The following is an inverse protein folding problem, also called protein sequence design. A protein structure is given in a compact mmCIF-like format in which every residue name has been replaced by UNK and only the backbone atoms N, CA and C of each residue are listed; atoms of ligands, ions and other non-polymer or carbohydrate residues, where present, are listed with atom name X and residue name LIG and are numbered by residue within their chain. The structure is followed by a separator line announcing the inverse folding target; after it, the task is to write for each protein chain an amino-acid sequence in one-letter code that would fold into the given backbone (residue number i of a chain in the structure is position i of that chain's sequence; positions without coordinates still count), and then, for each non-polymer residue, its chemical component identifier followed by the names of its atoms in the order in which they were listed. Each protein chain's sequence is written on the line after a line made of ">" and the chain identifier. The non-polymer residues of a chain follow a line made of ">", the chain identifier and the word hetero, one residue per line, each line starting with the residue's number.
data_IF_113949188170
#
_entry.id   IF_113949188170
#
_cell.length_a   1.000
_cell.length_b   1.000
_cell.length_c   1.000
_cell.angle_alpha   90.00
_cell.angle_beta   90.00
_cell.angle_gamma   90.00
#
_symmetry.space_group_name_H-M   'P 1'
#
loop_
_entity.id
_entity.type
_entity.pdbx_description
1 polymer ?
#
# COMPACT_ATOMS: atom_id res chain seq x y z
N UNK A 1 -8.67 -7.54 -19.57
CA UNK A 1 -7.26 -7.38 -19.06
C UNK A 1 -6.64 -8.77 -18.95
N UNK A 2 -7.62 -9.87 -18.03
CA UNK A 2 -6.85 -11.23 -18.15
C UNK A 2 -6.49 -12.08 -19.40
N UNK A 3 -7.20 -12.05 -20.07
CA UNK A 3 -7.49 -12.48 -21.42
C UNK A 3 -6.10 -11.75 -22.20
N UNK A 4 -5.21 -10.80 -22.17
CA UNK A 4 -4.76 -10.22 -22.77
C UNK A 4 -3.04 -10.39 -21.54
N UNK A 5 -2.84 -10.84 -20.46
CA UNK A 5 -2.25 -11.22 -19.63
C UNK A 5 -2.07 -12.28 -19.33
N UNK A 6 -2.74 -13.28 -19.62
CA UNK A 6 -3.04 -14.51 -19.11
C UNK A 6 -1.48 -15.37 -19.64
N UNK A 7 -1.21 -15.36 -20.45
CA UNK A 7 0.09 -15.91 -20.76
C UNK A 7 1.33 -15.22 -20.62
N UNK A 8 1.41 -13.94 -19.52
CA UNK A 8 2.46 -13.39 -19.22
C UNK A 8 2.95 -14.12 -18.13
N UNK A 9 3.83 -14.67 -18.07
CA UNK A 9 4.87 -15.78 -16.92
C UNK A 9 4.99 -14.82 -15.69
N UNK A 10 5.18 -13.80 -15.68
CA UNK A 10 5.60 -12.46 -14.41
C UNK A 10 3.93 -12.46 -13.97
N UNK A 11 3.18 -12.56 -14.19
CA UNK A 11 1.84 -12.55 -13.13
C UNK A 11 1.86 -13.68 -12.53
N UNK A 12 1.79 -13.17 -11.20
CA UNK A 12 1.82 -14.21 -10.43
C UNK A 12 0.39 -14.49 -9.32
N UNK A 13 -0.28 -12.98 -9.25
CA UNK A 13 -1.63 -12.80 -8.81
C UNK A 13 -2.51 -11.88 -9.61
N UNK A 14 -3.89 -12.02 -9.50
CA UNK A 14 -4.66 -11.31 -9.95
C UNK A 14 -5.49 -10.53 -8.30
N UNK A 15 -5.45 -9.76 -9.21
CA UNK A 15 -6.42 -8.78 -7.63
C UNK A 15 -7.66 -8.30 -8.16
N UNK A 16 -8.61 -8.51 -7.18
CA UNK A 16 -10.05 -7.96 -7.73
C UNK A 16 -10.31 -6.33 -7.21
N UNK A 17 -10.13 -5.69 -6.27
CA UNK A 17 -9.88 -4.57 -5.87
C UNK A 17 -9.17 -4.42 -4.43
N UNK A 18 -8.58 -3.01 -3.95
CA UNK A 18 -7.90 -2.35 -3.37
C UNK A 18 -9.29 -1.58 -2.26
N UNK A 19 -9.11 -1.83 -0.49
CA UNK A 19 -9.79 -1.08 0.11
C UNK A 19 -11.31 -0.90 -0.27
N UNK A 20 -11.87 -1.90 -0.55
CA UNK A 20 -13.49 -1.36 -0.82
C UNK A 20 -14.00 -2.85 -0.26
N UNK A 21 -15.32 -2.81 0.14
CA UNK A 21 -16.45 -4.00 0.37
C UNK A 21 -16.86 -4.85 -0.86
N UNK A 22 -16.02 -5.78 -1.55
CA UNK A 22 -16.90 -6.39 -2.65
C UNK A 22 -17.66 -7.74 -1.97
N UNK A 23 -19.53 -7.39 -2.39
CA UNK A 23 -20.15 -8.25 -1.86
C UNK A 23 -18.94 -10.06 -2.15
N UNK A 24 -19.75 -11.23 -1.39
CA UNK A 24 -18.66 -11.93 -1.49
C UNK A 24 -18.95 -13.54 -2.59
N UNK A 25 -19.99 -13.15 -2.90
CA UNK A 25 -21.01 -13.91 -4.36
C UNK A 25 -20.19 -13.01 -5.16
N UNK A 26 -20.27 -11.61 -5.52
CA UNK A 26 -19.86 -11.24 -6.82
C UNK A 26 -18.09 -11.46 -6.84
N UNK A 27 -17.16 -11.71 -5.86
CA UNK A 27 -15.84 -11.51 -5.87
C UNK A 27 -15.82 -12.97 -5.86
N UNK A 28 -16.50 -14.12 -5.74
CA UNK A 28 -16.47 -15.54 -6.25
C UNK A 28 -16.91 -15.61 -7.77
N UNK A 29 -17.88 -15.26 -8.34
CA UNK A 29 -18.21 -15.14 -9.18
C UNK A 29 -17.28 -14.45 -10.04
N UNK A 30 -16.49 -13.63 -10.26
CA UNK A 30 -14.95 -12.99 -10.29
C UNK A 30 -13.85 -14.06 -10.69
N UNK A 31 -13.76 -14.13 -9.56
CA UNK A 31 -12.93 -15.48 -9.64
C UNK A 31 -13.19 -16.68 -10.24
N UNK A 32 -14.62 -16.88 -10.28
CA UNK A 32 -14.76 -18.24 -11.34
C UNK A 32 -14.51 -17.79 -12.84
N UNK A 33 -14.89 -16.49 -13.05
CA UNK A 33 -14.74 -16.37 -14.34
C UNK A 33 -13.18 -16.00 -15.01
N UNK A 34 -12.04 -15.58 -13.62
CA UNK A 34 -10.75 -15.36 -13.73
C UNK A 34 -9.84 -16.82 -14.21
N UNK A 35 -10.68 -18.41 -13.46
CA UNK A 35 -10.29 -19.10 -13.32
C UNK A 35 -10.61 -19.82 -15.17
N UNK A 36 -11.89 -19.21 -15.59
CA UNK A 36 -11.86 -19.91 -16.87
C UNK A 36 -11.01 -19.56 -17.43
N UNK A 37 -11.02 -18.18 -17.46
CA UNK A 37 -10.25 -17.45 -18.27
C UNK A 37 -8.76 -18.03 -18.38
N UNK A 38 -8.03 -17.82 -17.22
CA UNK A 38 -6.63 -18.64 -17.29
C UNK A 38 -6.88 -19.51 -16.37
N UNK A 39 -6.58 -21.00 -16.64
CA UNK A 39 -6.32 -22.15 -16.45
C UNK A 39 -5.71 -22.26 -15.45
N UNK A 40 -4.46 -21.20 -15.47
CA UNK A 40 -3.60 -21.49 -14.01
C UNK A 40 -3.79 -20.97 -12.86
N UNK A 41 -5.09 -19.84 -12.72
CA UNK A 41 -5.39 -19.44 -11.64
C UNK A 41 -6.38 -20.40 -10.99
N UNK A 42 -6.23 -21.86 -11.42
CA UNK A 42 -6.85 -22.92 -10.78
C UNK A 42 -5.95 -23.78 -9.83
N UNK A 43 -4.50 -23.19 -10.26
CA UNK A 43 -3.67 -24.35 -9.48
C UNK A 43 -2.17 -23.49 -8.95
N UNK A 44 -1.83 -22.45 -9.56
CA UNK A 44 -0.40 -21.77 -9.76
C UNK A 44 -0.88 -19.69 -9.39
N UNK A 45 -1.56 -19.76 -9.91
CA UNK A 45 -1.47 -17.87 -9.82
C UNK A 45 -3.26 -17.89 -8.99
N UNK A 46 -2.86 -16.86 -7.67
CA UNK A 46 -3.86 -16.91 -6.42
C UNK A 46 -4.77 -15.77 -7.17
N UNK A 47 -5.95 -15.37 -6.60
CA UNK A 47 -7.19 -14.41 -7.00
C UNK A 47 -7.14 -13.64 -5.26
N UNK A 48 -6.77 -12.64 -5.66
CA UNK A 48 -7.02 -11.54 -4.08
C UNK A 48 -7.55 -10.28 -4.07
N UNK A 49 -8.19 -10.33 -3.06
CA UNK A 49 -8.46 -8.38 -2.55
C UNK A 49 -7.45 -8.71 -1.94
N UNK A 50 -7.42 -7.04 -1.43
CA UNK A 50 -6.43 -5.83 -0.71
C UNK A 50 -7.23 -5.34 -0.24
N UNK A 51 -7.07 -5.44 1.40
CA UNK A 51 -7.45 -4.91 2.34
C UNK A 51 -9.14 -4.40 2.76
N UNK A 52 -9.40 -5.67 2.40
CA UNK A 52 -11.13 -6.14 2.42
C UNK A 52 -11.47 -7.16 1.76
N UNK A 53 -12.75 -7.52 2.01
CA UNK A 53 -13.85 -8.69 1.33
C UNK A 53 -13.30 -9.73 1.27
N UNK A 54 -14.09 -10.59 1.16
CA UNK A 54 -14.16 -12.31 1.49
C UNK A 54 -14.62 -13.00 -0.25
N UNK A 55 -14.42 -14.34 -0.47
CA UNK A 55 -14.55 -14.86 -1.79
C UNK A 55 -13.30 -14.95 -2.54
N UNK A 56 -12.28 -14.79 -2.37
CA UNK A 56 -11.12 -14.74 -3.22
C UNK A 56 -10.24 -15.63 -2.50
N UNK A 57 -9.35 -16.18 -2.85
CA UNK A 57 -8.17 -17.32 -2.50
C UNK A 57 -7.09 -16.90 -1.02
N UNK A 58 -6.87 -15.46 -1.18
CA UNK A 58 -6.00 -14.54 -0.44
C UNK A 58 -6.82 -13.20 -0.38
N UNK A 59 -7.07 -12.34 1.03
CA UNK A 59 -6.71 -11.33 1.18
C UNK A 59 -5.60 -10.58 2.11
N UNK A 60 -5.05 -9.68 0.85
CA UNK A 60 -4.14 -8.95 1.28
C UNK A 60 -4.26 -7.76 2.27
N UNK A 61 -3.33 -7.88 3.06
CA UNK A 61 -3.24 -6.75 4.30
C UNK A 61 -2.80 -5.64 3.57
N UNK A 62 -2.98 -4.26 3.83
CA UNK A 62 -1.82 -3.25 3.68
C UNK A 62 -1.28 -2.90 5.60
N UNK A 63 -0.22 -1.90 5.89
CA UNK A 63 -0.18 -1.93 7.33
C UNK A 63 0.38 -0.21 7.34
N UNK A 64 -0.13 0.96 7.53
CA UNK A 64 0.08 1.94 7.87
C UNK A 64 0.73 2.57 9.18
N UNK A 65 0.92 1.93 9.71
CA UNK A 65 2.02 1.81 11.41
C UNK A 65 3.01 2.93 11.41
N UNK A 66 2.78 3.94 11.83
CA UNK A 66 3.41 5.57 11.88
C UNK A 66 2.86 6.14 10.98
N UNK A 67 2.49 6.06 9.87
CA UNK A 67 1.97 6.68 8.75
C UNK A 67 0.94 7.91 9.27
N UNK A 68 -0.12 7.19 9.74
CA UNK A 68 -1.76 7.80 10.03
C UNK A 68 -1.23 7.68 11.25
N UNK A 69 -1.03 7.37 12.23
CA UNK A 69 -0.77 6.78 13.39
C UNK A 69 -0.46 5.26 13.65
N UNK A 70 -0.79 4.79 14.97
CA UNK A 70 0.27 3.84 15.82
C UNK A 70 1.25 4.22 16.30
N UNK A 71 1.94 2.56 16.33
CA UNK A 71 3.46 2.71 16.95
C UNK A 71 4.43 1.97 15.65
N UNK A 72 4.72 2.44 14.82
CA UNK A 72 6.13 1.98 14.23
C UNK A 72 6.93 0.82 14.31
N UNK A 73 7.49 0.69 15.79
CA UNK A 73 7.94 -0.27 16.16
C UNK A 73 7.14 -1.73 16.51
N UNK A 74 5.80 -1.86 16.69
CA UNK A 74 5.10 -2.91 16.25
C UNK A 74 5.07 -3.14 14.91
N UNK A 75 5.12 -2.32 13.77
CA UNK A 75 5.26 -3.19 12.33
C UNK A 75 5.46 -4.67 11.98
N UNK A 76 7.15 -4.96 12.27
CA UNK A 76 7.14 -6.18 12.51
C UNK A 76 6.31 -7.40 12.69
N UNK A 77 6.15 -7.11 13.94
CA UNK A 77 5.23 -8.11 15.06
C UNK A 77 4.05 -8.00 14.36
N UNK A 78 3.03 -7.01 13.54
CA UNK A 78 1.96 -6.94 12.82
C UNK A 78 1.96 -7.63 11.96
N UNK A 79 3.18 -7.46 10.87
CA UNK A 79 3.80 -8.40 9.66
C UNK A 79 3.84 -10.04 10.06
N UNK A 80 4.36 -10.23 10.92
CA UNK A 80 4.66 -11.79 11.53
C UNK A 80 3.46 -12.09 11.62
N UNK A 81 2.59 -11.96 12.15
CA UNK A 81 1.00 -12.26 12.18
C UNK A 81 0.50 -13.66 11.41
N UNK A 82 0.88 -13.62 10.54
CA UNK A 82 0.21 -14.58 9.07
C UNK A 82 1.39 -14.96 8.59
N UNK A 83 1.79 -16.00 8.24
CA UNK A 83 2.90 -16.74 7.56
C UNK A 83 2.56 -15.80 5.98
N UNK A 84 3.66 -16.01 5.31
CA UNK A 84 3.65 -15.62 4.23
C UNK A 84 2.51 -14.67 3.47
N UNK A 85 2.57 -13.68 4.42
CA UNK A 85 2.20 -12.57 4.27
C UNK A 85 2.82 -11.41 3.14
N UNK A 86 2.30 -11.31 2.17
CA UNK A 86 2.53 -10.00 1.00
C UNK A 86 1.81 -8.67 2.16
N UNK A 87 2.61 -7.33 2.46
CA UNK A 87 1.99 -6.29 2.15
C UNK A 87 1.66 -5.78 1.24
N UNK A 88 0.40 -5.50 0.66
CA UNK A 88 -0.30 -5.20 -0.39
C UNK A 88 0.17 -3.47 -0.57
N UNK A 89 0.34 -2.56 0.69
CA UNK A 89 0.54 -1.13 0.45
C UNK A 89 1.08 -0.85 2.18
N UNK A 90 1.92 -0.14 2.29
CA UNK A 90 3.26 0.46 3.15
C UNK A 90 3.21 1.99 2.31
N UNK A 91 3.74 2.88 3.44
CA UNK A 91 4.17 4.02 2.95
C UNK A 91 4.48 5.05 3.80
N UNK A 92 5.06 6.54 3.78
CA UNK A 92 4.91 7.24 4.66
C UNK A 92 4.68 8.64 3.50
N UNK A 93 4.48 9.63 4.31
CA UNK A 93 4.26 10.92 3.71
C UNK A 93 5.05 11.78 3.85
N UNK A 94 4.85 13.17 3.62
CA UNK A 94 5.61 14.68 3.70
C UNK A 94 5.03 15.54 3.62
N UNK A 95 5.10 16.61 3.93
CA UNK A 95 4.78 17.88 3.60
C UNK A 95 5.42 18.77 2.50
N UNK A 96 4.80 19.55 2.12
CA UNK A 96 5.53 19.64 1.05
C UNK A 96 6.44 21.09 1.17
N UNK A 97 7.74 20.74 0.78
CA UNK A 97 8.82 22.12 0.61
C UNK A 97 9.25 21.57 2.01
N UNK A 98 9.11 20.87 3.34
CA UNK A 98 9.40 20.69 3.95
C UNK A 98 10.31 19.42 4.34
N UNK A 99 12.05 19.66 4.17
CA UNK A 99 13.08 18.76 3.39
C UNK A 99 13.11 17.91 5.03
N UNK A 100 14.06 19.46 6.14
CA UNK A 100 13.81 18.29 7.48
C UNK A 100 13.29 19.27 8.63
N UNK A 101 12.80 18.86 9.65
CA UNK A 101 12.25 19.43 10.87
C UNK A 101 13.63 19.06 12.33
N UNK A 102 13.35 19.92 13.07
CA UNK A 102 14.40 20.22 14.73
C UNK A 102 13.13 19.41 15.24
N UNK A 103 13.63 18.38 16.34
CA UNK A 103 13.47 17.83 17.32
C UNK A 103 13.16 16.10 16.93
N UNK A 104 11.87 15.57 17.38
CA UNK A 104 11.89 14.05 17.59
C UNK A 104 10.68 13.76 16.46
N UNK A 105 10.67 13.06 15.39
CA UNK A 105 10.39 12.48 14.56
C UNK A 105 9.52 12.05 14.83
N UNK A 106 8.70 11.63 15.88
CA UNK A 106 7.25 11.10 16.33
C UNK A 106 6.50 12.20 17.08
N UNK A 107 6.73 13.32 17.00
CA UNK A 107 5.82 14.49 17.00
C UNK A 107 4.65 14.31 15.95
N UNK A 108 3.44 14.23 16.75
CA UNK A 108 1.99 14.21 15.36
C UNK A 108 2.15 15.72 15.02
N UNK A 109 2.12 15.49 13.78
CA UNK A 109 1.62 16.75 12.77
C UNK A 109 2.70 17.14 12.08
N UNK A 110 4.04 16.54 11.81
CA UNK A 110 5.32 16.86 11.24
C UNK A 110 5.47 16.11 10.38
N UNK A 111 5.84 16.27 9.40
CA UNK A 111 6.04 15.37 7.98
C UNK A 111 7.05 15.84 6.74
N UNK A 112 8.52 16.09 7.51
CA UNK A 112 9.37 16.32 6.59
C UNK A 112 9.52 15.03 5.88
N UNK A 113 10.61 14.83 4.86
CA UNK A 113 11.43 14.27 3.82
C UNK A 113 12.03 13.66 4.85
N UNK A 114 13.03 14.17 5.68
CA UNK A 114 13.65 13.32 6.38
C UNK A 114 12.66 11.99 7.88
N UNK A 115 11.66 12.65 7.92
CA UNK A 115 10.75 11.98 8.45
C UNK A 115 10.64 10.79 8.07
N UNK A 116 10.05 11.30 6.66
CA UNK A 116 9.75 9.95 5.53
C UNK A 116 11.18 9.13 4.85
N UNK A 117 11.96 9.09 5.58
CA UNK A 117 13.30 8.49 5.33
C UNK A 117 13.53 7.72 6.05
N UNK A 118 13.03 8.10 7.27
CA UNK A 118 13.36 7.93 8.81
C UNK A 118 12.57 6.66 8.95
N UNK A 119 10.94 6.43 8.59
CA UNK A 119 9.90 5.68 8.81
C UNK A 119 9.91 4.56 7.48
N UNK A 120 10.46 5.27 6.75
CA UNK A 120 10.78 4.33 5.43
C UNK A 120 11.55 3.04 5.95
N UNK A 121 12.96 3.44 6.22
CA UNK A 121 13.96 2.93 6.42
C UNK A 121 13.54 1.67 8.04
N UNK A 122 13.10 1.95 8.66
CA UNK A 122 12.10 1.34 10.27
C UNK A 122 11.72 0.71 9.93
N UNK A 123 10.50 0.98 8.82
CA UNK A 123 9.64 -0.06 8.49
C UNK A 123 10.69 -1.32 7.27
N UNK A 124 11.27 -1.05 6.37
CA UNK A 124 11.76 -2.05 5.19
C UNK A 124 12.92 -2.75 6.04
N UNK A 125 13.68 -1.98 7.14
CA UNK A 125 13.93 -2.84 8.40
C UNK A 125 13.84 -4.07 9.55
N UNK A 126 12.58 -3.36 9.27
CA UNK A 126 11.44 -4.28 10.86
C UNK A 126 10.88 -5.69 9.77
N UNK A 127 10.46 -5.26 8.16
CA UNK A 127 9.86 -6.24 7.49
C UNK A 127 11.03 -7.41 7.04
N UNK A 128 12.27 -6.85 7.21
CA UNK A 128 13.38 -7.47 6.64
C UNK A 128 13.96 -8.55 7.74
N UNK A 129 13.40 -8.08 9.30
CA UNK A 129 13.52 -9.03 10.08
C UNK A 129 12.64 -9.80 10.19
N UNK A 130 11.73 -9.60 9.72
CA UNK A 130 10.32 -10.76 9.77
C UNK A 130 10.14 -11.71 8.32
N UNK A 131 11.27 -11.46 7.33
CA UNK A 131 11.30 -12.23 5.99
C UNK A 131 10.60 -13.91 6.35
N UNK A 132 10.64 -14.05 7.24
CA UNK A 132 10.43 -15.82 7.43
C UNK A 132 8.46 -16.03 7.49
N UNK A 133 7.94 -14.86 7.71
CA UNK A 133 6.69 -14.82 7.66
C UNK A 133 6.31 -13.36 6.84
N UNK A 134 7.11 -13.05 6.42
CA UNK A 134 7.03 -11.91 5.25
C UNK A 134 7.34 -12.39 3.41
N UNK A 135 6.61 -12.45 2.53
CA UNK A 135 7.18 -12.98 1.28
C UNK A 135 7.48 -11.60 0.67
N UNK A 136 7.17 -10.15 1.03
CA UNK A 136 6.83 -9.17 -0.13
C UNK A 136 6.17 -8.05 0.61
N UNK A 137 6.23 -6.58 0.32
CA UNK A 137 5.47 -5.64 0.75
C UNK A 137 5.55 -4.86 -0.89
N UNK A 138 4.55 -3.45 -1.15
CA UNK A 138 4.62 -2.84 -2.15
C UNK A 138 4.62 -1.35 -0.79
N UNK A 139 5.73 -0.72 -1.74
CA UNK A 139 5.26 0.98 -1.13
C UNK A 139 4.47 1.57 -1.93
N UNK A 140 3.26 2.77 -1.35
CA UNK A 140 2.51 3.63 -1.64
C UNK A 140 2.95 4.49 -1.68
N UNK A 141 3.71 5.48 -2.51
CA UNK A 141 3.30 5.47 -4.35
C UNK A 141 5.14 5.55 -4.86
N UNK A 142 5.04 4.99 -6.35
CA UNK A 142 6.27 6.01 -6.43
C UNK A 142 6.26 7.25 -7.05
N UNK A 143 4.83 7.78 -8.04
CA UNK A 143 4.83 9.29 -8.08
C UNK A 143 3.62 9.44 -7.12
N UNK A 144 3.95 11.14 -6.27
CA UNK A 144 2.95 11.62 -5.69
C UNK A 144 1.96 11.80 -6.91
N UNK A 145 0.79 12.43 -6.26
CA UNK A 145 -0.19 12.82 -7.50
C UNK A 145 -1.29 13.61 -6.85
N UNK A 146 -2.23 14.32 -7.79
CA UNK A 146 -3.25 15.44 -7.66
C UNK A 146 -3.97 13.80 -7.05
N UNK A 147 -5.05 14.69 -5.85
CA UNK A 147 -6.24 14.36 -6.06
C UNK A 147 -7.55 15.36 -5.31
N UNK A 148 -7.51 16.39 -6.69
CA UNK A 148 -8.26 17.43 -6.41
C UNK A 148 -10.08 16.98 -6.31
N UNK A 149 -10.65 17.36 -5.60
CA UNK A 149 -12.21 17.37 -5.36
C UNK A 149 -12.76 16.11 -5.08
N UNK A 150 -11.64 15.49 -4.38
CA UNK A 150 -12.74 14.28 -3.70
C UNK A 150 -13.27 14.79 -2.15
N UNK A 151 -14.31 14.37 -1.73
CA UNK A 151 -15.46 14.56 -0.85
C UNK A 151 -15.51 13.23 -0.02
N UNK A 152 -15.57 13.67 1.42
CA UNK A 152 -15.71 12.83 2.52
C UNK A 152 -17.24 13.27 1.93
N UNK A 153 -18.23 11.98 3.10
CA UNK A 153 -19.63 12.28 3.30
C UNK A 153 -20.43 13.67 4.19
N UNK A 154 -19.18 13.91 5.06
CA UNK A 154 -19.60 14.70 5.96
C UNK A 154 -18.41 15.91 6.03
N UNK A 155 -17.78 16.07 4.79
CA UNK A 155 -16.65 17.65 4.74
C UNK A 155 -17.01 17.95 3.32
N UNK A 156 -17.08 19.37 3.11
CA UNK A 156 -16.80 20.05 1.97
C UNK A 156 -16.07 19.74 1.10
N UNK A 157 -14.97 19.36 1.66
CA UNK A 157 -13.33 18.69 0.75
C UNK A 157 -12.66 17.90 2.20
N UNK A 158 -12.28 16.48 1.22
CA UNK A 158 -11.55 15.96 1.69
C UNK A 158 -10.32 16.59 2.00
N UNK A 159 -9.97 16.70 3.62
CA UNK A 159 -8.21 17.28 4.00
C UNK A 159 -7.57 15.67 3.52
N UNK A 160 -6.91 15.41 2.35
CA UNK A 160 -6.58 14.68 1.52
C UNK A 160 -4.70 14.89 2.31
N UNK A 161 -5.00 14.11 3.20
CA UNK A 161 -3.50 13.42 3.67
C UNK A 161 -3.13 14.23 4.38
N UNK A 162 -4.11 15.31 4.60
CA UNK A 162 -3.58 16.49 5.91
C UNK A 162 -2.56 17.40 5.00
N UNK A 163 -2.87 17.18 3.95
CA UNK A 163 -1.30 18.25 2.88
C UNK A 163 -1.70 18.70 2.13
N UNK A 164 -3.19 19.09 1.72
CA UNK A 164 -3.53 19.74 0.79
C UNK A 164 -4.00 18.94 -0.48
N UNK A 165 -4.08 19.49 -2.02
CA UNK A 165 -4.80 18.85 -3.05
C UNK A 165 -4.03 17.63 -3.16
N UNK A 166 -2.68 16.92 -3.14
CA UNK A 166 -2.10 15.96 -3.29
C UNK A 166 -1.76 14.56 -2.15
N UNK A 167 -1.60 13.83 -2.99
CA UNK A 167 -1.10 12.48 -2.41
C UNK A 167 0.40 12.61 -2.07
N UNK A 168 0.96 12.51 -1.04
CA UNK A 168 2.73 13.31 -0.98
C UNK A 168 3.26 12.15 -0.50
N UNK A 169 2.70 10.87 -1.05
CA UNK A 169 3.90 9.33 -0.40
C UNK A 169 4.38 9.13 -1.50
N UNK A 170 4.86 9.68 -2.92
CA UNK A 170 5.78 9.56 -3.63
C UNK A 170 7.14 9.46 -3.35
N UNK A 171 7.88 8.62 -3.80
CA UNK A 171 9.29 8.29 -3.80
C UNK A 171 9.59 9.81 -4.73
N UNK A 172 8.57 9.95 -5.66
CA UNK A 172 9.16 11.51 -6.54
C UNK A 172 7.88 12.72 -5.85
N UNK A 173 8.08 13.31 -6.52
CA UNK A 173 7.37 14.75 -6.72
C UNK A 173 6.19 14.14 -7.81
N UNK A 174 5.33 14.78 -7.68
CA UNK A 174 4.21 14.73 -9.03
C UNK A 174 4.67 15.55 -10.45
N UNK A 175 6.06 15.83 -10.67
CA UNK A 175 6.95 16.41 -11.70
C UNK A 175 7.93 15.67 -11.83
N UNK A 176 7.90 14.59 -11.46
CA UNK A 176 9.02 13.57 -10.91
C UNK A 176 10.47 13.33 -10.68
N UNK A 177 10.28 14.68 -9.95
CA UNK A 177 11.45 15.01 -9.28
C UNK A 177 11.73 13.97 -8.17
N UNK A 178 12.89 13.47 -7.75
CA UNK A 178 13.42 12.60 -6.76
C UNK A 178 13.65 12.87 -5.31
N UNK A 179 12.68 12.33 -4.46
CA UNK A 179 13.21 12.89 -3.10
C UNK A 179 14.28 11.86 -2.37
N UNK A 180 14.64 12.52 -1.42
CA UNK A 180 15.58 11.48 -0.58
C UNK A 180 15.50 10.63 0.05
N UNK A 181 14.34 9.77 -0.10
CA UNK A 181 13.80 8.72 -0.24
C UNK A 181 13.62 7.53 -0.90
N UNK A 182 13.71 8.20 -2.01
CA UNK A 182 14.33 7.64 -3.56
C UNK A 182 15.43 6.77 -3.53
N UNK A 183 16.28 7.48 -2.99
CA UNK A 183 17.91 6.94 -2.94
C UNK A 183 18.34 6.01 -1.51
N UNK A 184 17.02 6.17 -0.95
CA UNK A 184 17.14 4.84 0.08
C UNK A 184 17.18 3.12 -1.07
#
# INVERSE_FOLDING_TARGET
>A
WVKERRNSPSVVMWGLQNESTLPREFAQECSDIIREMDPTAKTMRVITTCNGGEGTDWNVIQNWSGTYGGDVTKYGRELSQTNQLLNGEYGAWRSIDLHTEPGDFQVNGVWSEDRMCQLMETKIRLAEQAKDSVCGQFQWIYSSHDNPGRRQPDEAYRKIDKVGPFNYKGLVTPWEEPLDVYYM
#
